data_IF_002145281055
#
_entry.id   IF_002145281055
#
_cell.length_a   1.000
_cell.length_b   1.000
_cell.length_c   1.000
_cell.angle_alpha   90.00
_cell.angle_beta   90.00
_cell.angle_gamma   90.00
#
_symmetry.space_group_name_H-M   'P 1'
#
loop_
_entity.id
_entity.type
_entity.pdbx_description
1 polymer ?
#
# COMPACT_ATOMS: atom_id res chain seq x y z
N UNK A 1 96.60 65.02 -21.87
CA UNK A 1 96.84 64.85 -23.55
C UNK A 1 97.43 63.23 -23.67
N UNK A 2 97.17 62.34 -24.44
CA UNK A 2 95.77 62.44 -25.63
C UNK A 2 94.40 62.15 -25.10
N UNK A 3 94.24 61.38 -24.68
CA UNK A 3 92.37 61.02 -25.76
C UNK A 3 91.77 59.42 -25.34
N UNK A 4 90.96 59.45 -26.02
CA UNK A 4 89.80 59.82 -26.32
C UNK A 4 88.33 59.47 -25.64
N UNK A 5 87.33 60.72 -26.10
CA UNK A 5 86.03 60.89 -26.75
C UNK A 5 85.12 59.02 -26.61
N UNK A 6 84.43 58.71 -26.80
CA UNK A 6 83.06 59.11 -27.36
C UNK A 6 81.90 58.64 -26.47
N UNK A 7 80.78 59.91 -27.08
CA UNK A 7 79.46 59.32 -26.38
C UNK A 7 79.01 58.71 -27.76
N UNK A 8 78.02 58.03 -27.20
CA UNK A 8 77.05 57.15 -28.36
C UNK A 8 75.48 56.88 -27.87
N UNK A 9 74.44 57.56 -27.76
CA UNK A 9 73.13 57.50 -28.06
C UNK A 9 72.35 56.49 -28.29
N UNK A 10 72.06 55.50 -27.81
CA UNK A 10 70.65 54.75 -29.06
C UNK A 10 70.67 53.76 -27.72
N UNK A 11 68.90 53.87 -28.87
CA UNK A 11 67.59 53.67 -28.21
C UNK A 11 67.48 52.50 -27.54
N UNK A 12 66.33 52.18 -26.44
CA UNK A 12 66.04 50.96 -25.82
C UNK A 12 65.64 49.65 -26.70
N UNK A 13 66.17 48.71 -26.02
CA UNK A 13 65.72 47.15 -26.10
C UNK A 13 65.37 47.05 -24.98
N UNK A 14 63.82 46.79 -24.56
CA UNK A 14 63.39 45.86 -23.56
C UNK A 14 64.14 44.31 -23.64
N UNK A 15 64.56 43.99 -22.38
CA UNK A 15 64.75 42.62 -22.34
C UNK A 15 63.67 41.56 -22.11
N UNK A 16 63.68 40.62 -23.37
CA UNK A 16 62.47 40.20 -23.61
C UNK A 16 61.46 39.68 -22.09
N UNK A 17 60.83 39.79 -21.42
CA UNK A 17 59.82 39.28 -20.30
C UNK A 17 59.90 37.82 -20.33
N UNK A 18 60.63 37.14 -20.04
CA UNK A 18 60.12 36.02 -19.29
C UNK A 18 59.27 35.22 -19.09
N UNK A 19 57.86 35.39 -19.57
CA UNK A 19 56.73 35.09 -19.11
C UNK A 19 57.09 33.85 -17.97
N UNK A 20 57.09 34.23 -16.71
CA UNK A 20 56.75 33.11 -15.92
C UNK A 20 54.99 32.78 -15.99
N UNK A 21 54.80 31.81 -16.51
CA UNK A 21 53.11 31.31 -16.72
C UNK A 21 52.92 30.95 -15.58
N UNK A 22 51.67 31.47 -14.52
CA UNK A 22 51.74 31.30 -13.50
C UNK A 22 51.33 29.40 -13.85
N UNK A 23 51.96 28.52 -12.73
CA UNK A 23 51.27 27.17 -12.49
C UNK A 23 49.75 27.53 -12.63
N UNK A 24 49.04 26.95 -13.28
CA UNK A 24 47.90 26.75 -13.21
C UNK A 24 47.73 25.56 -12.41
N UNK A 25 46.64 26.09 -11.25
CA UNK A 25 46.39 24.77 -10.34
C UNK A 25 45.90 23.76 -11.61
N UNK A 26 46.94 22.85 -11.96
CA UNK A 26 46.16 21.56 -12.27
C UNK A 26 45.10 20.58 -10.86
N UNK A 27 43.74 20.37 -11.37
CA UNK A 27 43.30 19.99 -10.70
C UNK A 27 43.92 18.69 -10.61
N UNK A 28 44.21 18.48 -9.69
CA UNK A 28 44.66 16.97 -9.48
C UNK A 28 43.52 16.08 -10.01
N UNK A 29 43.05 15.99 -11.78
CA UNK A 29 42.19 15.08 -11.85
C UNK A 29 43.07 13.68 -11.49
N UNK A 30 41.94 13.09 -10.66
CA UNK A 30 42.32 11.89 -10.34
C UNK A 30 42.52 10.39 -11.63
N UNK A 31 43.82 10.43 -11.97
CA UNK A 31 44.30 9.71 -13.21
C UNK A 31 43.68 8.27 -12.30
N UNK A 32 43.12 7.38 -13.00
CA UNK A 32 42.53 6.57 -12.77
C UNK A 32 41.20 6.06 -13.68
N UNK A 33 40.75 4.80 -13.18
CA UNK A 33 39.28 4.17 -13.26
C UNK A 33 38.94 5.17 -12.11
N UNK A 34 36.61 5.43 -12.96
CA UNK A 34 36.09 6.22 -11.79
C UNK A 34 34.67 5.86 -12.52
N UNK A 35 34.38 4.48 -11.03
CA UNK A 35 33.22 4.08 -11.63
C UNK A 35 31.68 4.68 -11.43
N UNK A 36 30.78 4.95 -12.27
CA UNK A 36 29.76 5.83 -11.54
C UNK A 36 28.51 5.21 -11.55
N UNK A 37 27.73 4.75 -10.79
CA UNK A 37 26.39 4.53 -11.21
C UNK A 37 24.86 4.74 -10.70
N UNK A 38 24.22 4.37 -12.31
CA UNK A 38 23.42 5.38 -12.69
C UNK A 38 22.06 4.31 -12.92
N UNK A 39 20.52 4.91 -12.55
CA UNK A 39 19.37 4.37 -13.00
C UNK A 39 19.28 4.04 -14.42
N UNK A 40 18.65 2.57 -15.16
CA UNK A 40 18.22 2.43 -16.57
C UNK A 40 16.71 3.13 -16.38
N UNK A 41 15.82 2.17 -16.87
CA UNK A 41 14.35 1.47 -16.56
C UNK A 41 14.17 0.82 -15.27
N UNK A 42 13.46 1.31 -14.53
CA UNK A 42 12.42 0.70 -13.87
C UNK A 42 11.01 0.21 -13.68
N UNK A 43 10.93 -0.89 -14.60
CA UNK A 43 9.38 -1.50 -14.81
C UNK A 43 8.10 -2.46 -14.19
N UNK A 44 7.67 -2.08 -13.95
CA UNK A 44 6.08 -2.93 -13.13
C UNK A 44 5.42 -3.52 -14.87
N UNK A 45 5.55 -4.67 -15.25
CA UNK A 45 4.94 -5.86 -15.49
C UNK A 45 4.91 -4.82 -17.34
N UNK A 46 6.17 -4.09 -17.66
CA UNK A 46 6.91 -3.52 -18.89
C UNK A 46 6.36 -2.11 -18.72
N UNK A 47 5.45 -1.61 -18.08
CA UNK A 47 5.20 -0.22 -17.70
C UNK A 47 6.13 0.83 -16.90
N UNK A 48 6.48 1.86 -16.58
CA UNK A 48 7.16 2.30 -16.02
C UNK A 48 6.56 2.16 -14.32
N UNK A 49 7.08 1.99 -13.40
CA UNK A 49 7.12 1.73 -12.27
C UNK A 49 6.89 2.97 -11.25
N UNK A 50 7.58 4.01 -11.38
CA UNK A 50 7.04 5.02 -11.05
C UNK A 50 5.99 6.40 -11.15
N UNK A 51 5.18 5.74 -12.07
CA UNK A 51 4.30 6.34 -13.01
C UNK A 51 2.73 5.41 -12.88
N UNK A 52 3.51 4.31 -11.85
CA UNK A 52 2.19 3.24 -10.95
C UNK A 52 2.21 3.12 -9.68
N UNK A 53 1.08 2.77 -9.45
CA UNK A 53 0.62 1.98 -8.00
C UNK A 53 1.58 0.75 -7.99
N UNK A 54 2.49 0.80 -7.40
CA UNK A 54 2.50 -0.71 -6.69
C UNK A 54 2.05 -1.23 -5.39
N UNK A 55 2.48 -2.34 -5.56
CA UNK A 55 1.57 -2.75 -3.95
C UNK A 55 2.86 -4.20 -3.51
N UNK A 56 2.71 -4.59 -2.05
CA UNK A 56 3.60 -5.66 -1.27
C UNK A 56 3.59 -6.62 -2.20
N UNK A 57 4.65 -7.27 -2.55
CA UNK A 57 4.62 -8.97 -3.18
C UNK A 57 5.06 -8.44 -4.75
N UNK A 58 4.97 -7.25 -5.21
CA UNK A 58 5.21 -6.99 -6.45
C UNK A 58 7.00 -7.03 -7.49
N UNK A 59 6.92 -7.75 -8.09
CA UNK A 59 7.94 -7.86 -9.00
C UNK A 59 8.38 -6.59 -10.05
N UNK A 60 9.36 -6.25 -9.81
CA UNK A 60 10.10 -5.26 -10.66
C UNK A 60 11.49 -5.78 -11.41
N UNK A 61 11.53 -4.78 -12.48
CA UNK A 61 12.87 -5.24 -13.36
C UNK A 61 13.27 -3.98 -13.06
N UNK A 62 14.56 -3.98 -12.60
CA UNK A 62 15.44 -2.38 -12.45
C UNK A 62 16.72 -2.87 -13.14
N UNK A 63 16.98 -1.53 -13.80
CA UNK A 63 18.09 -1.67 -14.48
C UNK A 63 19.28 -0.62 -14.18
N UNK A 64 20.26 -1.06 -13.45
CA UNK A 64 21.63 -0.59 -13.13
C UNK A 64 22.37 -0.48 -14.41
N UNK A 65 23.06 0.72 -14.34
CA UNK A 65 23.97 1.17 -15.29
C UNK A 65 25.42 1.43 -14.37
N UNK A 66 26.42 1.13 -15.16
CA UNK A 66 27.80 1.60 -14.87
C UNK A 66 28.66 2.10 -15.56
N UNK A 67 28.84 3.47 -15.66
CA UNK A 67 30.08 4.20 -16.19
C UNK A 67 30.98 4.01 -15.69
N UNK A 68 32.17 4.04 -16.35
CA UNK A 68 33.75 4.63 -16.46
C UNK A 68 33.87 6.00 -16.77
N UNK A 69 33.95 6.86 -15.96
CA UNK A 69 33.86 7.80 -16.00
C UNK A 69 35.18 8.61 -16.38
N UNK A 70 36.44 7.73 -15.32
CA UNK A 70 37.97 7.77 -15.32
C UNK A 70 38.70 7.81 -16.68
N UNK A 71 39.66 7.96 -16.77
CA UNK A 71 40.54 8.41 -17.96
C UNK A 71 41.78 6.53 -18.18
N UNK A 72 41.55 5.99 -17.78
CA UNK A 72 41.76 4.27 -17.19
C UNK A 72 40.87 3.09 -17.54
N UNK A 73 40.86 1.82 -17.96
CA UNK A 73 40.26 1.23 -17.69
C UNK A 73 39.75 0.32 -16.59
N UNK A 74 38.68 0.04 -15.85
CA UNK A 74 38.41 -0.56 -14.74
C UNK A 74 38.44 -2.41 -14.85
N UNK A 75 39.45 -2.97 -14.61
CA UNK A 75 39.43 -4.16 -14.55
C UNK A 75 39.17 -5.36 -13.17
N UNK A 76 38.31 -5.95 -12.69
CA UNK A 76 37.83 -6.66 -11.77
C UNK A 76 36.36 -7.25 -11.11
N UNK A 77 36.43 -7.31 -10.12
CA UNK A 77 35.25 -7.46 -9.24
C UNK A 77 34.78 -6.84 -8.30
N UNK A 78 33.53 -6.34 -8.74
CA UNK A 78 32.73 -5.02 -7.73
C UNK A 78 31.62 -6.02 -7.27
N UNK A 79 30.80 -5.69 -6.11
CA UNK A 79 29.59 -6.26 -5.39
C UNK A 79 28.46 -5.18 -5.71
N UNK A 80 27.23 -5.63 -5.88
CA UNK A 80 26.15 -4.93 -6.31
C UNK A 80 24.84 -4.91 -5.39
N UNK A 81 24.48 -4.00 -4.80
CA UNK A 81 23.27 -4.09 -3.79
C UNK A 81 22.08 -2.71 -4.21
N UNK A 82 21.04 -3.18 -3.94
CA UNK A 82 19.45 -2.60 -4.23
C UNK A 82 19.11 -2.63 -2.93
N UNK A 83 18.59 -1.43 -2.87
CA UNK A 83 17.99 -1.30 -1.06
C UNK A 83 16.71 -0.37 -1.75
N UNK A 84 15.39 -0.25 -0.97
CA UNK A 84 14.21 0.52 -1.22
C UNK A 84 14.52 1.35 0.54
N UNK A 85 14.36 2.31 -0.08
CA UNK A 85 14.35 3.77 1.27
C UNK A 85 13.11 4.46 0.99
N UNK A 86 12.92 5.39 2.46
CA UNK A 86 12.25 6.23 2.60
C UNK A 86 12.85 7.53 2.15
N UNK A 87 13.79 7.89 1.60
CA UNK A 87 14.79 9.15 1.75
C UNK A 87 15.83 8.68 0.15
N UNK A 88 16.76 9.71 -0.18
CA UNK A 88 17.34 9.45 -0.96
C UNK A 88 18.89 9.41 -0.73
N UNK A 89 18.86 8.75 0.48
CA UNK A 89 20.71 8.80 1.10
C UNK A 89 20.14 7.05 1.61
N UNK A 90 21.14 6.47 1.38
CA UNK A 90 21.41 5.35 2.35
C UNK A 90 21.79 5.39 3.73
N UNK A 91 21.14 4.72 4.55
CA UNK A 91 21.51 3.96 5.64
C UNK A 91 21.09 2.36 5.76
N UNK A 92 22.16 1.41 5.54
CA UNK A 92 22.21 0.04 5.37
C UNK A 92 21.72 -0.56 7.07
N UNK A 93 21.29 0.25 8.41
CA UNK A 93 20.44 0.02 9.34
C UNK A 93 18.73 0.31 9.06
N UNK A 94 18.46 1.34 8.16
CA UNK A 94 16.65 1.52 8.24
C UNK A 94 16.67 1.46 6.74
N UNK A 95 17.38 0.94 6.17
CA UNK A 95 16.51 0.65 4.27
C UNK A 95 16.67 -0.59 4.14
N UNK A 96 15.97 -1.08 2.95
CA UNK A 96 15.35 -2.68 2.91
C UNK A 96 16.54 -3.00 1.79
N UNK A 97 17.20 -3.78 1.89
CA UNK A 97 18.21 -4.66 0.89
C UNK A 97 17.58 -5.15 0.24
N UNK A 98 17.28 -5.07 -1.34
CA UNK A 98 16.01 -5.82 -2.15
C UNK A 98 17.39 -6.84 -2.74
N UNK A 99 18.33 -6.48 -2.96
CA UNK A 99 19.53 -7.35 -3.84
C UNK A 99 20.65 -7.43 -2.94
N UNK A 100 21.40 -8.37 -3.15
CA UNK A 100 23.13 -8.24 -3.03
C UNK A 100 23.97 -9.11 -4.40
N UNK A 101 24.53 -8.95 -5.30
CA UNK A 101 24.99 -9.58 -6.40
C UNK A 101 26.48 -9.53 -5.67
N UNK A 102 27.37 -10.53 -5.42
CA UNK A 102 28.72 -10.52 -4.75
C UNK A 102 29.85 -10.94 -6.20
N UNK A 103 31.13 -10.55 -6.43
CA UNK A 103 32.48 -10.75 -7.20
C UNK A 103 31.46 -10.73 -8.43
N UNK A 104 30.78 -9.77 -8.88
CA UNK A 104 30.50 -9.03 -10.01
C UNK A 104 31.40 -9.06 -11.05
N UNK A 105 32.38 -10.05 -11.61
CA UNK A 105 33.76 -9.58 -12.74
C UNK A 105 33.11 -8.96 -13.94
N UNK A 106 33.73 -7.49 -14.17
CA UNK A 106 33.61 -7.02 -14.93
C UNK A 106 34.90 -6.00 -15.94
N UNK A 107 35.28 -5.91 -16.86
CA UNK A 107 35.92 -4.83 -17.61
C UNK A 107 35.43 -3.86 -18.51
N UNK A 108 35.71 -2.59 -18.05
CA UNK A 108 35.29 -1.25 -18.27
C UNK A 108 36.54 -0.37 -18.81
N UNK A 109 36.34 -0.04 -20.43
CA UNK A 109 37.09 0.83 -20.80
C UNK A 109 36.92 2.02 -20.31
N UNK A 110 37.84 3.02 -20.80
CA UNK A 110 37.03 4.72 -20.11
C UNK A 110 36.37 4.50 -21.10
N UNK A 111 35.20 5.63 -20.78
CA UNK A 111 33.96 5.99 -21.12
C UNK A 111 32.74 4.68 -21.63
N UNK A 112 33.20 3.79 -21.46
CA UNK A 112 32.16 2.96 -21.44
C UNK A 112 31.07 2.55 -20.49
N UNK A 113 30.01 2.25 -21.03
CA UNK A 113 28.86 1.85 -20.11
C UNK A 113 28.67 0.97 -20.42
N UNK A 114 28.18 -0.44 -19.66
CA UNK A 114 27.61 -1.55 -19.47
C UNK A 114 26.08 -1.19 -18.64
N UNK A 115 25.02 -1.78 -18.63
CA UNK A 115 23.59 -1.94 -18.35
C UNK A 115 22.98 -3.40 -18.15
N UNK A 116 22.82 -3.61 -16.74
CA UNK A 116 22.35 -4.91 -16.39
C UNK A 116 21.27 -4.33 -15.85
N UNK A 117 20.20 -6.13 -15.90
CA UNK A 117 18.79 -5.72 -15.39
C UNK A 117 17.71 -6.56 -14.84
N UNK A 118 18.01 -6.38 -13.09
CA UNK A 118 17.50 -7.31 -12.21
C UNK A 118 16.37 -7.45 -12.14
N UNK A 119 15.84 -8.48 -11.55
CA UNK A 119 14.17 -8.28 -11.55
C UNK A 119 14.27 -8.73 -9.48
N UNK A 120 13.71 -7.75 -8.81
CA UNK A 120 13.41 -7.55 -7.60
C UNK A 120 11.87 -7.96 -7.06
N UNK A 121 11.69 -8.37 -6.04
CA UNK A 121 10.24 -8.74 -5.14
C UNK A 121 10.51 -7.52 -3.70
N UNK A 122 9.28 -6.69 -3.90
CA UNK A 122 9.19 -6.01 -2.83
C UNK A 122 8.83 -6.84 -1.89
N UNK A 123 8.74 -6.40 -0.52
CA UNK A 123 8.63 -7.36 0.63
C UNK A 123 6.97 -7.65 0.56
N UNK A 124 6.60 -8.44 1.06
CA UNK A 124 5.08 -8.77 1.59
C UNK A 124 4.41 -8.01 2.99
N UNK A 125 5.30 -7.61 3.73
CA UNK A 125 5.07 -6.86 4.99
C UNK A 125 5.48 -5.26 4.78
N UNK A 126 6.05 -5.03 3.48
CA UNK A 126 6.03 -4.06 3.14
C UNK A 126 4.84 -2.57 3.16
N UNK A 127 5.04 -1.35 3.97
CA UNK A 127 4.04 -0.62 4.29
C UNK A 127 3.61 0.33 3.63
N UNK A 128 2.26 0.95 3.44
CA UNK A 128 2.18 1.89 2.27
C UNK A 128 3.07 3.09 2.55
N UNK A 129 3.52 3.59 1.26
CA UNK A 129 4.64 4.85 1.56
C UNK A 129 4.60 5.16 0.45
N UNK A 130 5.99 6.36 0.08
CA UNK A 130 6.88 6.75 -1.15
C UNK A 130 8.28 6.26 -0.51
N UNK A 131 8.41 5.42 -1.76
CA UNK A 131 9.52 4.50 -1.74
C UNK A 131 10.88 4.77 -2.37
N UNK A 132 11.89 5.58 -2.66
CA UNK A 132 13.37 5.67 -3.35
C UNK A 132 13.84 4.06 -3.27
N UNK A 133 14.24 3.85 -4.62
CA UNK A 133 15.21 2.80 -5.10
C UNK A 133 16.80 3.21 -5.19
N UNK A 134 17.71 2.70 -4.31
CA UNK A 134 18.99 3.00 -4.34
C UNK A 134 19.76 2.06 -4.65
N UNK A 135 21.06 2.56 -6.03
CA UNK A 135 21.71 1.16 -6.25
C UNK A 135 22.85 1.92 -5.44
N UNK A 136 23.97 0.84 -4.94
CA UNK A 136 24.79 1.05 -4.47
C UNK A 136 26.00 -0.22 -5.21
N UNK A 137 27.22 0.44 -5.60
CA UNK A 137 28.42 -0.76 -6.22
C UNK A 137 29.85 -0.43 -5.19
N UNK A 138 30.17 -1.50 -4.90
CA UNK A 138 31.23 -1.64 -4.31
C UNK A 138 32.55 -2.80 -5.16
N UNK A 139 33.13 -1.51 -6.08
CA UNK A 139 34.56 -1.99 -6.62
C UNK A 139 35.59 -2.42 -5.79
N UNK A 140 36.09 -3.83 -6.18
CA UNK A 140 37.27 -4.24 -5.15
C UNK A 140 38.60 -3.35 -4.73
N UNK A 141 39.01 -2.93 -4.11
CA UNK A 141 40.84 -2.20 -4.23
C UNK A 141 41.38 -2.40 -5.24
N UNK A 142 41.46 -3.47 -5.92
CA UNK A 142 42.60 -3.64 -6.62
C UNK A 142 41.86 -2.75 -8.44
N UNK A 143 40.66 -2.35 -8.44
CA UNK A 143 40.02 -1.66 -9.27
C UNK A 143 40.46 -0.60 -9.69
N UNK A 144 40.95 -0.21 -8.11
CA UNK A 144 41.37 1.20 -8.38
C UNK A 144 40.73 2.56 -8.45
N UNK A 145 39.22 2.32 -7.83
CA UNK A 145 38.12 3.48 -8.66
C UNK A 145 38.73 4.87 -7.85
N UNK A 146 39.00 5.69 -7.95
CA UNK A 146 39.09 7.19 -7.83
C UNK A 146 38.17 8.54 -6.81
N UNK A 147 36.52 7.63 -7.13
CA UNK A 147 35.76 8.49 -6.48
C UNK A 147 34.49 7.91 -6.39
N UNK A 148 34.45 7.30 -4.75
CA UNK A 148 33.26 6.50 -4.23
C UNK A 148 32.34 7.44 -3.68
N UNK A 149 32.02 8.41 -4.13
CA UNK A 149 31.19 9.20 -4.06
C UNK A 149 29.74 8.92 -4.85
N UNK A 150 30.11 8.67 -6.19
CA UNK A 150 29.19 8.14 -7.53
C UNK A 150 28.79 7.19 -7.37
N UNK A 151 29.17 5.75 -6.40
CA UNK A 151 28.88 4.70 -5.96
C UNK A 151 27.71 4.21 -5.51
N UNK A 152 27.13 5.18 -5.08
CA UNK A 152 26.04 5.34 -4.46
C UNK A 152 24.78 6.19 -5.45
N UNK A 153 23.62 5.88 -6.25
CA UNK A 153 22.80 6.61 -6.76
C UNK A 153 21.54 6.41 -5.93
N UNK A 154 20.34 6.99 -5.92
CA UNK A 154 18.97 6.76 -5.27
C UNK A 154 18.52 7.37 -6.84
N UNK A 155 16.84 6.92 -6.27
CA UNK A 155 15.71 6.84 -7.79
C UNK A 155 15.70 8.90 -7.52
N UNK A 156 15.27 9.68 -8.59
CA UNK A 156 14.80 10.71 -8.59
C UNK A 156 13.43 11.32 -8.22
N UNK A 157 12.36 9.78 -8.68
CA UNK A 157 11.36 9.92 -8.29
C UNK A 157 10.84 8.80 -7.15
N UNK A 158 10.06 8.88 -6.47
CA UNK A 158 9.35 7.63 -5.42
C UNK A 158 8.50 6.71 -6.43
N UNK A 159 8.49 5.17 -5.79
CA UNK A 159 7.37 4.60 -5.98
C UNK A 159 6.72 4.43 -5.13
N UNK A 160 5.41 4.81 -5.40
CA UNK A 160 4.36 4.78 -5.21
C UNK A 160 3.44 3.39 -4.27
N UNK A 161 3.93 3.58 -3.49
CA UNK A 161 3.32 1.86 -2.43
C UNK A 161 1.99 1.91 -1.90
N UNK A 162 1.42 1.34 -2.09
CA UNK A 162 -0.25 1.24 -1.54
C UNK A 162 -0.86 -0.19 -0.98
N UNK A 163 -1.67 0.00 -0.28
CA UNK A 163 -2.01 -1.74 -0.17
C UNK A 163 -3.37 -1.90 -0.79
N UNK A 164 -3.58 -1.78 -1.85
CA UNK A 164 -4.14 -1.89 -2.76
C UNK A 164 -4.59 -3.16 -3.09
N UNK A 165 -5.38 -4.26 -3.44
CA UNK A 165 -6.37 -5.11 -4.15
C UNK A 165 -7.03 -5.31 -4.88
N UNK A 166 -7.47 -5.90 -5.49
CA UNK A 166 -8.60 -5.75 -6.83
C UNK A 166 -8.57 -6.14 -7.98
N UNK A 167 -8.73 -5.75 -9.15
CA UNK A 167 -8.70 -5.11 -10.66
C UNK A 167 -8.32 -3.47 -11.20
N UNK A 168 -6.87 -3.41 -11.03
CA UNK A 168 -6.32 -2.04 -11.56
C UNK A 168 -5.08 -2.22 -12.35
N UNK A 169 -4.86 -0.98 -12.93
CA UNK A 169 -3.21 -1.46 -13.84
C UNK A 169 -3.52 -2.28 -14.74
N UNK A 170 -4.56 -2.93 -15.44
CA UNK A 170 -4.51 -4.16 -16.38
C UNK A 170 -4.60 -5.49 -15.41
N UNK A 171 -4.35 -5.32 -14.38
CA UNK A 171 -3.67 -6.47 -13.51
C UNK A 171 -4.63 -7.13 -12.36
N UNK A 172 -4.87 -8.08 -11.76
CA UNK A 172 -5.32 -8.87 -10.84
C UNK A 172 -4.62 -8.54 -9.33
N UNK A 173 -4.85 -8.00 -8.54
CA UNK A 173 -4.19 -8.07 -7.28
C UNK A 173 -4.77 -8.57 -6.27
N UNK A 174 -4.22 -8.83 -5.41
CA UNK A 174 -4.57 -10.09 -4.17
C UNK A 174 -3.93 -9.48 -3.14
N UNK A 175 -4.40 -8.37 -2.11
CA UNK A 175 -3.06 -8.40 -0.93
C UNK A 175 -3.39 -9.01 0.35
N UNK A 176 -1.87 -8.99 1.23
CA UNK A 176 -1.78 -9.72 2.65
C UNK A 176 -1.02 -8.91 3.02
N UNK A 177 -1.79 -8.10 4.17
CA UNK A 177 -1.78 -7.54 5.72
C UNK A 177 -1.00 -8.57 6.73
N UNK A 178 -0.29 -7.78 7.23
CA UNK A 178 -0.13 -8.52 8.69
C UNK A 178 -0.43 -7.44 9.53
N UNK A 179 -0.89 -7.88 11.17
CA UNK A 179 -1.18 -7.53 11.66
C UNK A 179 0.47 -7.41 12.90
N UNK A 180 0.23 -7.33 14.18
CA UNK A 180 1.85 -6.87 15.06
C UNK A 180 1.64 -8.57 15.88
N UNK A 181 0.74 -9.35 15.69
CA UNK A 181 0.17 -10.40 16.43
C UNK A 181 0.73 -11.49 15.44
N UNK A 182 1.02 -11.08 14.10
CA UNK A 182 1.41 -12.59 13.27
C UNK A 182 0.06 -13.18 12.79
N UNK A 183 -1.05 -12.02 12.73
CA UNK A 183 -2.09 -12.43 12.04
C UNK A 183 -2.07 -11.92 10.84
N UNK A 184 -2.88 -13.12 9.52
CA UNK A 184 -2.39 -12.37 7.99
C UNK A 184 -3.75 -12.10 7.56
N UNK A 185 -4.00 -10.74 7.00
CA UNK A 185 -5.49 -10.36 6.46
C UNK A 185 -5.04 -10.61 4.64
N UNK A 186 -5.83 -11.85 4.71
CA UNK A 186 -5.59 -11.84 3.11
C UNK A 186 -6.81 -11.29 2.30
N UNK A 187 -6.81 -10.63 1.52
CA UNK A 187 -8.07 -9.46 0.56
C UNK A 187 -7.82 -9.74 -1.08
N UNK A 188 -9.16 -9.67 -1.43
CA UNK A 188 -9.17 -10.09 -2.62
C UNK A 188 -10.97 -9.59 -2.86
N UNK A 189 -10.84 -8.66 -4.36
CA UNK A 189 -11.25 -8.36 -4.87
C UNK A 189 -12.13 -8.52 -6.38
N UNK A 190 -13.15 -8.58 -6.57
CA UNK A 190 -13.57 -9.17 -8.19
C UNK A 190 -14.45 -8.24 -8.44
N UNK A 191 -13.97 -7.35 -9.70
CA UNK A 191 -14.48 -5.97 -10.22
C UNK A 191 -14.85 -4.73 -9.47
N UNK A 192 -13.72 -4.10 -9.50
CA UNK A 192 -13.34 -3.09 -8.39
C UNK A 192 -12.21 -3.14 -8.19
N UNK A 193 -11.95 -2.10 -7.23
CA UNK A 193 -10.46 -1.89 -6.24
C UNK A 193 -10.81 -1.65 -5.22
N UNK A 194 -10.03 -2.30 -3.91
CA UNK A 194 -10.08 -2.26 -2.40
C UNK A 194 -8.86 -1.31 -1.92
N UNK A 195 -8.90 -0.85 -1.24
CA UNK A 195 -7.48 -0.08 -0.85
C UNK A 195 -7.87 -0.12 0.54
N UNK A 196 -6.54 -0.15 1.64
CA UNK A 196 -6.23 -0.52 2.94
C UNK A 196 -5.88 0.99 3.28
N UNK A 197 -5.98 2.11 3.59
CA UNK A 197 -5.98 3.40 3.71
C UNK A 197 -5.79 3.28 5.49
N UNK A 198 -4.58 3.94 5.48
CA UNK A 198 -4.31 4.22 7.22
C UNK A 198 -4.90 5.09 8.16
N UNK A 199 -5.72 5.14 9.15
CA UNK A 199 -6.61 5.88 9.66
C UNK A 199 -5.59 6.32 10.51
N UNK A 200 -6.01 7.97 11.33
CA UNK A 200 -5.55 8.56 12.28
C UNK A 200 -5.70 8.01 13.82
N UNK A 201 -5.73 6.73 14.09
CA UNK A 201 -5.99 5.77 15.03
C UNK A 201 -4.48 4.74 14.91
N UNK A 202 -4.20 4.70 14.24
CA UNK A 202 -3.37 3.63 14.22
C UNK A 202 -3.72 2.26 13.69
N UNK A 203 -4.99 2.20 12.89
CA UNK A 203 -5.16 1.46 11.92
C UNK A 203 -5.62 1.55 10.69
N UNK A 204 -6.14 0.55 10.16
CA UNK A 204 -6.93 0.77 8.53
C UNK A 204 -8.03 0.82 8.55
N UNK A 205 -8.47 1.93 7.50
CA UNK A 205 -10.06 1.87 7.04
C UNK A 205 -10.63 1.12 5.63
N UNK A 206 -10.98 0.39 4.93
CA UNK A 206 -11.32 0.11 3.74
C UNK A 206 -12.10 0.38 2.76
N UNK A 207 -11.39 1.16 1.87
CA UNK A 207 -12.40 1.46 0.70
C UNK A 207 -12.58 0.75 -0.32
N UNK A 208 -13.37 0.37 -1.06
CA UNK A 208 -14.08 -0.23 -2.23
C UNK A 208 -14.51 0.59 -3.03
N UNK A 209 -14.06 0.89 -4.07
CA UNK A 209 -14.27 1.46 -5.56
C UNK A 209 -14.45 0.93 -6.74
N UNK A 210 -15.40 1.58 -7.52
CA UNK A 210 -15.35 1.21 -9.04
C UNK A 210 -16.26 -0.30 -8.68
N UNK A 211 -17.13 -0.57 -7.94
CA UNK A 211 -17.65 -1.15 -7.52
C UNK A 211 -19.44 -1.77 -8.06
N UNK A 212 -19.95 -2.66 -8.70
CA UNK A 212 -21.24 -2.85 -8.98
C UNK A 212 -21.94 -4.10 -8.80
N UNK A 213 -22.65 -4.16 -8.77
CA UNK A 213 -23.75 -5.52 -8.53
C UNK A 213 -23.24 -6.82 -9.05
N UNK A 214 -22.36 -6.80 -9.58
CA UNK A 214 -21.69 -8.22 -9.62
C UNK A 214 -20.24 -8.74 -8.89
N UNK A 215 -19.73 -7.25 -8.20
CA UNK A 215 -18.39 -7.56 -7.70
C UNK A 215 -18.44 -8.48 -6.30
N UNK A 216 -17.53 -8.63 -6.06
CA UNK A 216 -17.58 -9.63 -5.10
C UNK A 216 -16.04 -9.21 -4.11
N UNK A 217 -16.53 -8.84 -2.80
CA UNK A 217 -15.41 -8.53 -1.78
C UNK A 217 -15.28 -9.80 -1.06
N UNK A 218 -14.16 -10.83 -0.65
CA UNK A 218 -13.46 -11.47 0.55
C UNK A 218 -12.08 -11.30 1.05
N UNK A 219 -12.28 -10.88 2.64
CA UNK A 219 -11.19 -10.78 3.75
C UNK A 219 -11.47 -11.81 4.47
N UNK A 220 -10.39 -12.22 4.71
CA UNK A 220 -10.10 -13.52 5.68
C UNK A 220 -9.18 -13.29 6.24
N UNK A 221 -9.05 -13.09 7.96
CA UNK A 221 -7.84 -13.07 8.75
C UNK A 221 -7.54 -14.53 8.72
N UNK A 222 -6.99 -15.02 8.72
CA UNK A 222 -6.43 -16.52 9.28
C UNK A 222 -6.20 -17.00 10.57
N UNK A 223 -6.04 -17.35 11.21
CA UNK A 223 -5.68 -18.26 12.54
C UNK A 223 -4.41 -18.09 13.57
N UNK A 224 -3.88 -17.90 12.84
CA UNK A 224 -2.26 -17.35 13.72
C UNK A 224 -2.82 -16.02 14.87
N UNK A 225 -1.66 -15.89 15.10
CA UNK A 225 -1.94 -14.59 16.44
C UNK A 225 -2.99 -14.90 17.14
N UNK A 226 -3.75 -13.64 16.92
CA UNK A 226 -5.50 -14.00 18.05
C UNK A 226 -6.47 -14.48 17.22
N UNK A 227 -6.07 -14.50 15.52
CA UNK A 227 -7.15 -14.90 14.57
C UNK A 227 -8.15 -14.43 13.96
N UNK A 228 -7.79 -12.58 14.41
CA UNK A 228 -8.61 -11.82 13.42
C UNK A 228 -8.00 -10.59 13.19
N UNK A 229 -8.32 -9.83 12.40
CA UNK A 229 -7.70 -8.39 12.28
C UNK A 229 -8.65 -7.49 12.17
N UNK A 230 -8.18 -6.38 12.68
CA UNK A 230 -9.34 -5.16 13.00
C UNK A 230 -9.16 -4.22 11.72
N UNK A 231 -10.24 -3.98 11.39
CA UNK A 231 -10.46 -2.46 10.30
C UNK A 231 -11.29 -1.95 11.30
N UNK A 232 -10.87 -0.32 10.70
CA UNK A 232 -11.96 0.78 11.05
C UNK A 232 -13.27 1.37 10.30
N UNK A 233 -13.45 1.80 9.40
CA UNK A 233 -14.47 1.65 8.29
C UNK A 233 -14.39 1.18 7.07
N UNK A 234 -15.70 0.69 6.96
CA UNK A 234 -15.94 0.01 5.56
C UNK A 234 -16.53 0.87 4.46
N UNK A 235 -15.90 1.13 3.47
CA UNK A 235 -16.77 2.94 2.40
C UNK A 235 -16.38 1.73 1.15
N UNK A 236 -18.36 1.61 1.15
CA UNK A 236 -18.25 1.26 -0.86
C UNK A 236 -19.29 1.80 -1.50
N UNK A 237 -18.69 2.37 -2.81
CA UNK A 237 -18.63 3.69 -3.91
C UNK A 237 -19.99 3.34 -4.67
N UNK A 238 -20.32 2.24 -4.33
CA UNK A 238 -21.44 1.41 -5.24
C UNK A 238 -22.53 0.96 -4.94
N UNK A 239 -22.86 0.17 -5.61
CA UNK A 239 -23.71 -1.28 -5.62
C UNK A 239 -22.51 -2.39 -5.34
N UNK A 240 -22.79 -3.36 -4.53
CA UNK A 240 -21.63 -4.58 -4.44
C UNK A 240 -22.35 -6.38 -4.44
N UNK A 241 -22.20 -7.22 -4.89
CA UNK A 241 -22.98 -8.53 -5.08
C UNK A 241 -22.62 -8.91 -3.47
N UNK A 242 -21.25 -8.87 -2.62
CA UNK A 242 -21.38 -9.82 -1.42
C UNK A 242 -19.38 -9.14 -0.82
N UNK A 243 -20.02 -9.16 0.44
CA UNK A 243 -18.79 -9.13 1.56
C UNK A 243 -18.87 -10.06 2.42
N UNK A 244 -18.08 -10.90 2.03
CA UNK A 244 -17.46 -11.49 2.93
C UNK A 244 -15.82 -11.39 3.62
N UNK A 245 -16.69 -10.71 5.20
CA UNK A 245 -15.70 -10.54 6.17
C UNK A 245 -15.75 -11.91 7.37
N UNK A 246 -14.45 -12.90 6.94
CA UNK A 246 -13.98 -13.95 8.08
C UNK A 246 -12.93 -14.15 9.09
N UNK A 247 -12.78 -13.70 10.38
CA UNK A 247 -12.20 -13.04 11.53
C UNK A 247 -11.57 -11.48 11.18
N UNK A 248 -12.59 -10.52 10.11
CA UNK A 248 -11.88 -9.56 10.36
C UNK A 248 -13.18 -8.93 11.33
N UNK A 249 -12.39 -8.24 12.52
CA UNK A 249 -13.57 -6.66 12.97
C UNK A 249 -13.52 -5.90 12.27
N UNK A 250 -14.71 -4.95 12.43
CA UNK A 250 -14.61 -3.58 12.15
C UNK A 250 -14.76 -3.34 13.17
N UNK A 251 -14.52 -1.97 13.35
CA UNK A 251 -14.28 -1.19 14.45
C UNK A 251 -14.98 0.39 14.58
N UNK A 252 -15.06 0.72 13.18
CA UNK A 252 -16.37 1.73 12.78
C UNK A 252 -17.13 1.33 11.92
N UNK A 253 -17.67 2.05 11.07
CA UNK A 253 -18.74 2.78 10.28
C UNK A 253 -18.72 1.56 9.29
N UNK A 254 -19.82 0.90 8.61
CA UNK A 254 -20.19 0.66 7.32
C UNK A 254 -20.84 1.06 6.40
N UNK A 255 -20.58 2.25 5.40
CA UNK A 255 -21.11 2.53 4.38
C UNK A 255 -20.99 2.14 3.18
N UNK A 256 -22.31 2.08 2.82
CA UNK A 256 -22.20 1.18 0.93
C UNK A 256 -23.55 1.89 0.42
N UNK A 257 -22.97 2.87 -0.44
CA UNK A 257 -23.90 4.00 -1.17
C UNK A 257 -24.83 3.59 -1.65
N UNK A 258 -24.76 2.09 -2.11
CA UNK A 258 -25.65 1.17 -3.01
C UNK A 258 -26.05 0.07 -2.37
N UNK A 259 -26.90 -0.88 -3.43
CA UNK A 259 -27.56 -1.94 -2.53
C UNK A 259 -26.46 -3.14 -2.72
N UNK A 260 -26.37 -3.91 -1.51
CA UNK A 260 -25.50 -5.31 -1.41
C UNK A 260 -26.46 -6.61 -1.30
N UNK A 261 -26.60 -7.26 -2.36
CA UNK A 261 -26.91 -8.69 -1.90
C UNK A 261 -26.74 -9.85 -1.18
N UNK A 262 -25.55 -9.34 -0.36
CA UNK A 262 -24.85 -10.51 0.46
C UNK A 262 -24.13 -9.78 1.48
N UNK A 263 -24.17 -9.52 2.54
CA UNK A 263 -23.31 -9.21 3.49
C UNK A 263 -23.46 -10.52 4.93
N UNK A 264 -22.10 -10.52 4.66
CA UNK A 264 -21.54 -11.66 5.98
C UNK A 264 -20.19 -11.32 6.63
N UNK A 265 -20.47 -10.81 8.20
CA UNK A 265 -19.73 -10.62 8.68
C UNK A 265 -19.38 -11.14 10.43
N UNK A 266 -18.49 -11.05 11.08
CA UNK A 266 -17.64 -11.52 12.50
C UNK A 266 -18.98 -10.81 13.68
N UNK A 267 -18.23 -10.76 14.50
CA UNK A 267 -19.11 -10.35 15.97
C UNK A 267 -18.59 -8.64 15.51
N UNK A 268 -19.04 -7.54 16.37
CA UNK A 268 -18.99 -6.49 16.38
C UNK A 268 -20.06 -6.09 18.02
N UNK A 269 -18.50 -6.24 18.56
CA UNK A 269 -18.47 -5.85 20.20
C UNK A 269 -17.94 -4.78 20.80
N UNK A 270 -17.82 -3.62 19.94
CA UNK A 270 -17.32 -2.38 20.28
C UNK A 270 -18.49 -1.77 21.92
N UNK A 271 -18.00 -1.01 22.30
CA UNK A 271 -18.38 -0.23 23.19
C UNK A 271 -18.92 1.02 22.77
N UNK A 272 -18.24 1.30 21.48
CA UNK A 272 -18.43 2.87 20.94
C UNK A 272 -19.77 2.34 19.77
N UNK A 273 -20.90 3.24 19.43
CA UNK A 273 -21.87 3.25 18.30
C UNK A 273 -21.69 3.10 16.96
N UNK A 274 -22.39 2.35 15.84
CA UNK A 274 -21.68 1.90 15.02
C UNK A 274 -22.57 2.53 14.32
N UNK A 275 -22.54 2.50 12.94
CA UNK A 275 -23.80 2.27 11.84
C UNK A 275 -23.31 1.33 10.66
N UNK A 276 -24.43 1.38 10.25
CA UNK A 276 -24.14 0.21 9.05
C UNK A 276 -25.46 1.05 8.03
N UNK A 277 -24.75 1.59 6.61
CA UNK A 277 -26.14 1.95 6.17
C UNK A 277 -25.85 1.23 5.18
N UNK A 278 -26.86 1.03 4.07
CA UNK A 278 -27.36 0.32 2.55
C UNK A 278 -27.96 1.20 1.81
N UNK A 279 -27.12 1.89 0.70
CA UNK A 279 -28.50 2.48 -0.27
C UNK A 279 -29.13 1.83 -0.83
N UNK A 280 -29.91 2.10 -1.77
CA UNK A 280 -30.82 1.74 -2.60
C UNK A 280 -30.16 0.94 -4.11
N UNK A 281 -30.34 0.55 -4.91
CA UNK A 281 -30.00 0.04 -6.26
C UNK A 281 -31.24 -0.60 -6.94
N UNK A 282 -31.24 -0.12 -8.34
CA UNK A 282 -31.54 -1.45 -9.05
C UNK A 282 -31.79 -2.53 -9.84
N UNK A 283 -30.73 -2.75 -9.65
CA UNK A 283 -29.97 -4.12 -9.89
C UNK A 283 -30.56 -4.94 -8.47
N UNK A 284 -30.22 -4.72 -7.47
CA UNK A 284 -30.11 -6.05 -5.93
C UNK A 284 -31.45 -5.12 -5.48
N UNK A 285 -32.55 -5.34 -5.42
CA UNK A 285 -33.58 -5.77 -4.92
C UNK A 285 -34.20 -6.23 -3.19
N UNK A 286 -33.14 -7.02 -2.98
CA UNK A 286 -32.85 -7.58 -1.79
C UNK A 286 -32.00 -7.91 -1.05
N UNK A 287 -31.77 -7.77 0.08
CA UNK A 287 -30.01 -7.52 0.96
C UNK A 287 -30.46 -8.90 1.99
N UNK A 288 -29.20 -9.46 1.94
CA UNK A 288 -29.07 -10.64 2.94
C UNK A 288 -27.96 -10.12 4.12
N UNK A 289 -28.65 -10.20 5.26
CA UNK A 289 -27.28 -9.89 6.12
C UNK A 289 -26.81 -11.30 6.97
N UNK A 290 -26.19 -11.45 7.16
CA UNK A 290 -25.42 -12.54 8.65
C UNK A 290 -24.36 -12.40 9.48
N UNK A 291 -24.25 -11.83 10.27
CA UNK A 291 -23.95 -11.36 11.24
C UNK A 291 -23.18 -12.03 12.73
N UNK A 292 -22.01 -12.21 13.60
CA UNK A 292 -22.23 -12.75 14.89
C UNK A 292 -23.23 -12.34 15.82
N UNK A 293 -22.20 -11.85 16.90
CA UNK A 293 -22.85 -10.89 18.25
C UNK A 293 -22.95 -9.51 17.37
N UNK A 294 -23.56 -8.61 17.81
CA UNK A 294 -23.63 -7.36 17.41
C UNK A 294 -24.40 -6.70 18.73
N UNK A 295 -23.48 -4.73 19.14
CA UNK A 295 -23.76 -3.96 20.19
C UNK A 295 -24.01 -2.60 19.43
N UNK A 296 -24.60 -2.05 19.99
CA UNK A 296 -24.38 -0.86 19.95
C UNK A 296 -24.58 -0.26 19.03
N UNK A 297 -25.55 -1.06 17.80
CA UNK A 297 -25.97 -0.70 16.15
C UNK A 297 -26.90 -0.09 15.72
N UNK A 298 -26.71 0.44 14.97
CA UNK A 298 -27.76 1.46 13.96
C UNK A 298 -27.79 0.69 12.49
N UNK A 299 -28.84 -0.04 12.07
CA UNK A 299 -28.78 -0.70 10.93
C UNK A 299 -29.75 -0.25 10.13
N UNK A 300 -29.51 0.99 9.01
CA UNK A 300 -30.37 1.37 8.25
C UNK A 300 -30.10 0.77 6.42
N UNK A 301 -30.97 0.19 5.67
CA UNK A 301 -31.62 -0.50 4.50
C UNK A 301 -32.50 0.28 3.79
N UNK A 302 -31.78 0.99 2.67
CA UNK A 302 -32.97 1.09 1.65
C UNK A 302 -33.16 0.12 1.24
N UNK A 303 -32.85 -0.93 0.83
CA UNK A 303 -33.53 -2.37 -0.02
C UNK A 303 -34.19 -3.03 1.45
N UNK A 304 -35.18 -4.01 0.20
CA UNK A 304 -35.81 -5.51 1.57
C UNK A 304 -34.52 -5.97 1.92
N UNK A 305 -34.80 -6.60 3.13
CA UNK A 305 -33.97 -7.36 3.74
C UNK A 305 -34.63 -8.55 3.55
N UNK A 306 -34.01 -9.40 2.52
CA UNK A 306 -34.72 -10.90 2.29
C UNK A 306 -34.07 -11.85 3.53
N UNK A 307 -33.04 -11.43 4.78
CA UNK A 307 -32.93 -12.11 5.71
C UNK A 307 -31.89 -11.27 6.75
N UNK A 308 -32.00 -11.11 7.59
CA UNK A 308 -31.28 -10.85 8.61
C UNK A 308 -31.32 -11.89 9.62
N UNK A 309 -30.04 -12.31 9.66
CA UNK A 309 -29.32 -13.86 10.64
C UNK A 309 -28.12 -13.23 11.92
N UNK A 310 -28.34 -12.73 12.95
CA UNK A 310 -27.54 -12.86 14.08
C UNK A 310 -27.32 -13.68 14.88
N UNK A 311 -26.32 -14.00 15.71
CA UNK A 311 -26.39 -14.66 16.76
C UNK A 311 -26.66 -14.14 17.96
N UNK A 312 -26.51 -12.86 18.18
CA UNK A 312 -27.48 -12.09 19.43
C UNK A 312 -27.32 -10.26 19.24
N UNK A 313 -28.13 -9.89 19.07
CA UNK A 313 -28.20 -8.39 19.16
C UNK A 313 -28.40 -7.79 20.60
N UNK A 314 -27.48 -7.04 21.24
CA UNK A 314 -27.54 -6.40 22.61
C UNK A 314 -27.23 -4.72 22.69
N UNK A 315 -28.60 -4.24 23.29
CA UNK A 315 -28.32 -2.66 23.65
C UNK A 315 -27.59 -3.12 24.97
N UNK A 316 -26.76 -1.96 25.43
CA UNK A 316 -25.80 -2.03 26.55
C UNK A 316 -25.61 -0.50 26.67
N UNK A 317 -25.97 0.21 25.87
CA UNK A 317 -25.77 1.70 26.12
C UNK A 317 -26.92 2.58 26.83
N UNK A 318 -27.50 3.48 26.04
CA UNK A 318 -28.47 4.30 26.41
C UNK A 318 -29.13 4.97 25.35
N UNK A 319 -28.35 4.46 24.25
CA UNK A 319 -29.03 4.93 22.78
C UNK A 319 -29.63 3.92 22.31
N UNK A 320 -30.84 3.78 22.27
CA UNK A 320 -31.55 2.49 21.76
C UNK A 320 -31.42 2.00 20.07
N UNK A 321 -30.78 0.84 20.09
CA UNK A 321 -30.11 0.16 19.18
C UNK A 321 -31.25 0.14 17.87
N UNK A 322 -31.21 0.59 16.62
CA UNK A 322 -32.23 0.76 15.65
C UNK A 322 -31.93 -0.47 14.30
N UNK A 323 -32.65 -0.99 14.11
CA UNK A 323 -33.05 -1.98 12.65
C UNK A 323 -34.04 -1.06 11.76
N UNK A 324 -33.63 -0.44 10.26
CA UNK A 324 -34.36 0.77 9.58
C UNK A 324 -34.36 0.00 8.21
N UNK A 325 -35.41 -0.67 7.82
CA UNK A 325 -35.27 -0.89 6.32
C UNK A 325 -36.98 -1.05 5.59
N UNK A 326 -37.21 -1.23 4.61
CA UNK A 326 -38.75 -1.23 3.92
C UNK A 326 -39.76 -1.95 4.49
N UNK A 327 -38.83 -3.20 4.40
CA UNK A 327 -39.26 -4.37 4.56
C UNK A 327 -38.43 -5.94 5.20
N UNK A 328 -38.66 -6.21 5.56
CA UNK A 328 -37.97 -8.00 6.40
C UNK A 328 -38.72 -9.39 6.15
N UNK A 329 -38.00 -10.56 5.12
CA UNK A 329 -39.03 -11.15 5.19
C UNK A 329 -38.73 -12.43 6.19
N UNK A 330 -37.01 -12.29 6.25
CA UNK A 330 -36.89 -13.18 7.66
C UNK A 330 -35.69 -12.92 8.72
N UNK A 331 -36.24 -12.45 9.94
CA UNK A 331 -35.27 -11.90 10.76
C UNK A 331 -35.02 -13.53 12.00
N UNK A 332 -33.87 -13.84 11.92
CA UNK A 332 -33.52 -15.23 12.65
C UNK A 332 -32.16 -15.07 13.82
N UNK A 333 -32.26 -15.07 15.08
CA UNK A 333 -31.83 -14.67 16.32
C UNK A 333 -31.44 -16.05 16.56
N UNK A 334 -29.80 -16.08 16.86
CA UNK A 334 -29.81 -18.09 16.49
C UNK A 334 -29.40 -18.11 18.38
N UNK A 335 -28.44 -17.32 18.94
CA UNK A 335 -28.14 -17.64 20.30
C UNK A 335 -26.76 -18.31 19.71
N UNK A 336 -26.23 -19.83 21.61
CA UNK A 336 -25.20 -20.33 21.00
C UNK A 336 -25.30 -21.18 22.39
N UNK A 337 -25.75 -21.88 22.22
CA UNK A 337 -25.83 -23.00 23.46
C UNK A 337 -24.48 -23.28 24.04
N UNK A 338 -23.70 -23.62 23.20
CA UNK A 338 -22.09 -24.21 23.78
C UNK A 338 -21.51 -23.12 24.38
N UNK A 339 -22.02 -21.95 24.26
CA UNK A 339 -20.93 -20.56 24.48
C UNK A 339 -22.06 -19.81 25.61
N UNK A 340 -22.73 -20.22 25.62
CA UNK A 340 -23.80 -19.71 26.84
C UNK A 340 -24.50 -18.22 26.38
N UNK A 341 -24.57 -17.93 24.91
CA UNK A 341 -25.12 -17.04 24.65
C UNK A 341 -26.67 -16.92 24.33
N UNK A 342 -27.54 -16.61 24.78
CA UNK A 342 -28.81 -16.73 24.75
C UNK A 342 -29.39 -16.28 23.49
N UNK A 343 -28.98 -15.44 22.31
CA UNK A 343 -29.54 -14.63 21.40
C UNK A 343 -30.81 -13.59 21.86
N UNK A 344 -30.20 -12.78 22.45
CA UNK A 344 -31.17 -11.87 22.97
C UNK A 344 -31.26 -10.92 21.34
N UNK A 345 -32.09 -9.94 21.34
CA UNK A 345 -32.57 -9.15 20.56
C UNK A 345 -33.07 -7.68 21.20
N UNK A 346 -32.23 -7.03 21.43
CA UNK A 346 -32.88 -5.64 21.98
C UNK A 346 -32.76 -4.28 21.13
N UNK A 347 -32.78 -4.76 20.15
CA UNK A 347 -32.77 -3.54 18.98
C UNK A 347 -34.26 -3.33 18.46
N UNK A 348 -34.71 -1.93 18.61
CA UNK A 348 -36.13 -1.92 17.56
C UNK A 348 -35.99 -1.64 16.23
N UNK A 349 -36.95 -2.03 15.79
CA UNK A 349 -37.36 -2.99 14.49
C UNK A 349 -38.66 -1.71 13.87
N UNK A 350 -37.77 -1.07 12.69
CA UNK A 350 -38.76 0.01 12.24
C UNK A 350 -38.89 -0.49 10.78
N UNK A 351 -40.33 -0.70 10.27
CA UNK A 351 -40.16 -0.87 9.20
C UNK A 351 -41.45 -0.02 8.36
N UNK A 352 -41.11 0.39 7.66
CA UNK A 352 -41.95 1.30 6.76
C UNK A 352 -42.82 0.43 5.64
N UNK A 353 -42.82 -0.71 5.50
CA UNK A 353 -43.47 -1.40 4.40
C UNK A 353 -43.23 -0.65 2.97
N UNK A 354 -43.45 -2.17 1.85
CA UNK A 354 -43.19 -1.42 0.73
C UNK A 354 -43.84 -2.40 -0.25
N UNK A 355 -44.64 -1.79 -1.32
CA UNK A 355 -45.71 -1.97 -2.20
C UNK A 355 -44.91 -3.29 -3.10
N UNK A 356 -43.86 -3.32 -3.10
CA UNK A 356 -43.53 -4.65 -4.08
C UNK A 356 -43.27 -6.11 -2.59
N UNK A 357 -43.24 -5.91 -1.74
CA UNK A 357 -43.21 -6.39 -0.32
C UNK A 357 -43.99 -7.45 -0.41
N UNK A 358 -44.62 -8.84 -0.19
CA UNK A 358 -45.35 -9.12 -0.12
C UNK A 358 -46.31 -9.61 1.53
N UNK A 359 -45.28 -9.19 2.60
CA UNK A 359 -45.45 -8.65 3.75
C UNK A 359 -44.29 -7.73 4.63
N UNK A 360 -44.89 -6.47 5.27
CA UNK A 360 -43.56 -6.10 5.73
C UNK A 360 -42.60 -6.93 6.56
N UNK A 361 -43.29 -7.94 7.71
CA UNK A 361 -42.52 -8.60 8.38
C UNK A 361 -43.09 -10.02 7.94
N UNK A 362 -42.02 -11.02 6.84
CA UNK A 362 -42.54 -12.05 6.92
C UNK A 362 -42.66 -13.33 7.88
N UNK A 363 -41.87 -13.24 8.51
CA UNK A 363 -41.41 -14.63 9.46
C UNK A 363 -40.26 -13.36 10.54
N UNK A 364 -40.09 -14.33 12.17
CA UNK A 364 -39.43 -13.91 13.28
C UNK A 364 -38.76 -15.08 13.87
N UNK A 365 -37.73 -15.52 14.25
CA UNK A 365 -37.57 -16.11 15.20
C UNK A 365 -36.00 -15.87 16.22
N UNK A 366 -36.64 -15.74 17.02
CA UNK A 366 -35.40 -14.92 18.37
C UNK A 366 -35.32 -16.21 19.12
N UNK A 367 -33.68 -16.62 19.53
CA UNK A 367 -33.80 -18.04 20.95
C UNK A 367 -33.96 -17.20 22.04
N UNK A 368 -33.61 -16.28 22.78
CA UNK A 368 -33.15 -15.59 23.68
C UNK A 368 -34.62 -14.81 24.05
N UNK A 369 -34.39 -12.98 24.49
CA UNK A 369 -35.85 -12.31 24.71
C UNK A 369 -35.92 -11.25 23.73
N UNK A 370 -36.82 -10.64 23.91
CA UNK A 370 -36.85 -9.42 22.99
C UNK A 370 -36.91 -8.10 24.26
N UNK A 371 -36.22 -8.09 25.04
CA UNK A 371 -36.37 -7.31 26.22
C UNK A 371 -35.93 -5.52 25.73
N UNK A 372 -36.52 -4.73 25.88
CA UNK A 372 -35.98 -3.38 25.62
C UNK A 372 -36.37 -3.12 23.85
N UNK A 373 -37.04 -3.89 23.24
CA UNK A 373 -37.39 -3.32 22.00
C UNK A 373 -38.71 -3.09 22.16
N UNK A 374 -38.57 -1.98 20.88
CA UNK A 374 -39.92 -1.61 20.18
C UNK A 374 -40.56 -1.63 18.76
N UNK A 375 -40.84 -2.05 18.69
CA UNK A 375 -41.51 -2.97 16.64
C UNK A 375 -42.55 -2.23 16.26
N UNK A 376 -42.24 -1.31 15.01
CA UNK A 376 -43.18 -0.85 14.05
C UNK A 376 -42.77 -1.54 12.45
N UNK A 377 -44.42 -1.76 12.28
CA UNK A 377 -44.27 -3.44 11.49
C UNK A 377 -45.52 -3.47 10.35
#
# INVERSE_FOLDING_TARGET
MPESRNRITAACKADDGGVFEPLEPRLLLSSGPDLAASFGSVLLNGGDAFSATVVPGDRLSVELRIENQGDQSADGELDVDLFLSLDQSLDEGADIRLLTEDYWWHDFDSGQTNSDTSTVTLPDDLEAGSYYLIWRIRPDFEIGDVNAANNVVASTQALSVKWMFGEFGGRKVRLVVMDDDDTDLRLSLKGGVGELVPNGSGGVDMVLTGTSSTSSLTAKADKDGDGSFSIGDLTVDSSIKSIKLQGVQVLGDVDIQGGIAKLSMGDLLSGDAHTIQIGSSSAISATSIKMGRVKNLTLTSQTILKSLTVTEWLDDDASADVLTAPALNKLAVKGNKKLGIAGNFQADLILAGDPLAAKTLSSAKIAGTLAQATWYV
#
